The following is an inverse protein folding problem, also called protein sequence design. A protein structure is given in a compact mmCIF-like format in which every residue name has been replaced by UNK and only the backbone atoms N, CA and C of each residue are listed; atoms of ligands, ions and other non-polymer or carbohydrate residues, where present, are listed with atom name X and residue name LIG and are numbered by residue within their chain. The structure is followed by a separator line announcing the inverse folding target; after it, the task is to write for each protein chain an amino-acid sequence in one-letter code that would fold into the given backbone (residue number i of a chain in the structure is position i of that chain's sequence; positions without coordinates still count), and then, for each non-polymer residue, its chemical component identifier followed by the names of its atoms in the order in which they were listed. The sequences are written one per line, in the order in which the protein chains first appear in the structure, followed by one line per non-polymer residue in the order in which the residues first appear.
data_IF_023528234146
#
_entry.id   IF_023528234146
#
_cell.length_a   1.000
_cell.length_b   1.000
_cell.length_c   1.000
_cell.angle_alpha   90.00
_cell.angle_beta   90.00
_cell.angle_gamma   90.00
#
_symmetry.space_group_name_H-M   'P 1'
#
loop_
_entity.id
_entity.type
_entity.pdbx_description
1 polymer ?
#
# COMPACT_ATOMS: atom_id res chain seq x y z
N UNK A 1 -14.53 8.61 0.84
CA UNK A 1 -14.08 10.18 -0.01
C UNK A 1 -14.90 10.70 -1.40
N UNK A 2 -15.59 11.24 -1.68
CA UNK A 2 -16.70 11.30 -2.41
C UNK A 2 -16.09 12.63 -3.36
N UNK A 3 -15.18 13.34 -3.02
CA UNK A 3 -15.03 15.41 -3.75
C UNK A 3 -13.19 14.83 -4.11
N UNK A 4 -13.46 15.16 -5.36
CA UNK A 4 -12.45 15.08 -6.34
C UNK A 4 -11.54 15.84 -6.19
N UNK A 5 -9.94 15.52 -6.67
CA UNK A 5 -8.72 16.21 -5.66
C UNK A 5 -8.62 16.03 -4.14
N UNK A 6 -9.29 15.37 -3.46
CA UNK A 6 -9.70 15.22 -2.05
C UNK A 6 -7.75 14.31 -1.97
N UNK A 7 -7.27 14.26 -0.74
CA UNK A 7 -5.82 13.06 -0.59
C UNK A 7 -6.86 12.37 0.37
N UNK A 8 -6.68 10.97 0.41
CA UNK A 8 -6.61 9.74 0.63
C UNK A 8 -5.32 10.08 1.39
N UNK A 9 -5.00 8.41 1.93
CA UNK A 9 -4.13 8.05 2.95
C UNK A 9 -4.46 6.78 3.59
N UNK A 10 -3.89 6.95 4.81
CA UNK A 10 -3.93 5.12 5.80
C UNK A 10 -5.23 4.58 5.90
N UNK A 11 -6.37 5.88 6.41
CA UNK A 11 -7.60 5.47 6.36
C UNK A 11 -8.32 4.62 5.35
N UNK A 12 -8.15 5.03 4.12
CA UNK A 12 -8.72 4.54 2.47
C UNK A 12 -7.78 3.22 2.55
N UNK A 13 -6.53 3.11 2.54
CA UNK A 13 -5.93 2.20 2.53
C UNK A 13 -5.91 0.77 3.44
N UNK A 14 -6.30 0.99 4.49
CA UNK A 14 -6.90 -0.02 5.44
C UNK A 14 -8.18 -0.44 5.32
N UNK A 15 -9.06 0.84 4.74
CA UNK A 15 -10.68 0.12 4.05
C UNK A 15 -10.61 -0.61 2.63
N UNK A 16 -9.56 -0.26 1.88
CA UNK A 16 -9.08 -0.46 0.86
C UNK A 16 -9.08 -2.10 1.02
N UNK A 17 -7.94 -2.58 1.91
CA UNK A 17 -7.60 -3.96 1.84
C UNK A 17 -8.88 -5.01 2.26
N UNK A 18 -10.02 -4.71 3.22
CA UNK A 18 -11.09 -5.50 3.31
C UNK A 18 -11.85 -5.27 1.89
N UNK A 19 -12.01 -4.30 1.33
CA UNK A 19 -12.74 -4.18 0.16
C UNK A 19 -12.51 -5.67 -1.29
N UNK A 20 -10.85 -5.24 -1.04
CA UNK A 20 -9.63 -6.62 -1.84
C UNK A 20 -9.30 -7.55 -1.82
N UNK A 21 -9.66 -7.77 0.14
CA UNK A 21 -9.27 -8.90 0.79
C UNK A 21 -7.72 -9.43 0.39
N UNK A 22 -7.08 -8.26 0.21
CA UNK A 22 -5.60 -8.58 0.01
C UNK A 22 -4.78 -7.86 0.67
N UNK A 23 -3.99 -7.68 1.47
CA UNK A 23 -2.60 -6.67 2.36
C UNK A 23 -2.05 -6.32 1.14
N UNK A 24 -2.23 -4.65 1.91
CA UNK A 24 -1.22 -3.76 0.62
C UNK A 24 0.07 -3.05 1.59
N UNK A 25 1.22 -3.13 1.39
CA UNK A 25 2.49 -3.08 1.80
C UNK A 25 3.02 -1.74 1.33
N UNK A 26 3.46 -1.14 2.55
CA UNK A 26 3.44 0.66 2.13
C UNK A 26 5.25 0.64 2.04
N UNK A 27 5.67 1.38 1.18
CA UNK A 27 6.98 1.63 1.31
C UNK A 27 7.32 3.42 1.15
N UNK A 28 8.75 3.68 1.67
CA UNK A 28 9.77 5.05 1.87
C UNK A 28 10.86 4.35 1.15
N UNK A 29 11.10 5.76 0.50
CA UNK A 29 12.52 5.50 -0.10
C UNK A 29 13.82 5.82 1.23
N UNK A 30 14.62 5.37 0.61
CA UNK A 30 15.49 5.09 1.79
C UNK A 30 16.90 4.89 1.24
N UNK A 31 17.70 5.94 1.61
CA UNK A 31 18.94 6.38 0.89
C UNK A 31 18.75 5.76 -1.05
N UNK A 32 19.63 4.87 -1.23
CA UNK A 32 19.10 4.51 -2.75
C UNK A 32 18.11 3.20 -2.46
N UNK A 33 17.70 2.48 -1.98
CA UNK A 33 16.78 1.75 -1.95
C UNK A 33 15.15 2.10 -1.49
N UNK A 34 14.16 1.27 -0.98
CA UNK A 34 13.47 1.50 -0.41
C UNK A 34 13.46 0.48 0.94
N UNK A 35 12.09 1.48 2.26
CA UNK A 35 11.85 0.60 3.26
C UNK A 35 10.58 0.31 3.61
N UNK A 36 10.04 -1.10 3.82
CA UNK A 36 8.93 -1.00 4.16
C UNK A 36 8.69 -0.17 5.71
N UNK A 37 7.62 0.53 5.42
CA UNK A 37 6.97 1.31 6.46
C UNK A 37 5.67 0.88 7.09
N UNK A 38 5.29 -0.38 6.24
CA UNK A 38 4.04 -0.82 6.94
C UNK A 38 3.39 -2.22 6.07
N UNK A 39 2.43 -2.61 6.57
CA UNK A 39 1.78 -4.02 5.83
C UNK A 39 0.04 -3.34 5.96
N UNK A 40 -0.88 -3.02 5.57
CA UNK A 40 -2.01 -2.90 5.83
C UNK A 40 -2.81 -4.53 5.68
N UNK A 41 -3.69 -5.15 6.67
CA UNK A 41 -4.53 -6.26 6.23
C UNK A 41 -3.81 -7.44 6.12
N UNK A 42 -2.76 -7.56 7.18
CA UNK A 42 -2.21 -8.90 7.23
C UNK A 42 -2.97 -9.88 7.61
N UNK A 43 -4.19 -9.93 8.68
CA UNK A 43 -5.39 -11.04 8.69
C UNK A 43 -5.73 -11.29 7.34
N UNK A 44 -5.43 -10.73 5.90
CA UNK A 44 -6.09 -10.95 4.57
C UNK A 44 -4.31 -11.89 3.71
N UNK A 45 -3.78 -12.06 4.50
CA UNK A 45 -2.30 -13.00 3.52
C UNK A 45 -2.53 -14.23 3.86
N UNK A 46 -3.32 -15.48 3.79
CA UNK A 46 -3.63 -16.04 3.55
C UNK A 46 -4.63 -16.51 2.18
N UNK A 47 -5.38 -15.12 2.73
CA UNK A 47 -6.58 -15.56 1.79
C UNK A 47 -6.94 -14.24 0.30
N UNK A 48 -5.44 -14.28 0.11
CA UNK A 48 -5.11 -12.49 -0.44
C UNK A 48 -5.32 -12.86 -1.99
N UNK A 49 -6.52 -11.71 -2.84
CA UNK A 49 -6.90 -12.12 -4.39
C UNK A 49 -5.74 -11.82 -4.90
N UNK A 50 -4.66 -10.87 -4.30
CA UNK A 50 -4.12 -10.11 -5.31
C UNK A 50 -2.41 -10.24 -4.87
N UNK A 51 -1.52 -10.48 -5.71
CA UNK A 51 -0.32 -10.86 -5.17
C UNK A 51 0.39 -9.06 -5.01
N UNK A 52 1.19 -8.59 -4.11
CA UNK A 52 2.41 -7.76 -4.60
C UNK A 52 1.68 -6.31 -4.36
N UNK A 53 0.13 -6.44 -3.90
CA UNK A 53 0.09 -4.78 -3.75
C UNK A 53 0.47 -4.03 -2.87
N UNK A 54 1.57 -3.09 -3.75
CA UNK A 54 2.39 -2.08 -3.06
C UNK A 54 2.25 -0.50 -3.20
N UNK A 55 2.23 0.49 -2.45
CA UNK A 55 2.79 2.27 -2.54
C UNK A 55 3.75 2.23 -2.20
N UNK A 56 4.40 3.20 -2.68
CA UNK A 56 5.40 3.84 -2.23
C UNK A 56 5.00 5.65 -1.82
N UNK A 57 5.49 5.59 -0.66
CA UNK A 57 5.39 7.28 0.34
C UNK A 57 6.37 7.84 -0.11
N UNK A 58 6.41 8.85 -0.76
CA UNK A 58 7.26 10.05 -1.01
C UNK A 58 7.01 11.31 -0.09
N UNK A 59 6.56 11.15 0.84
CA UNK A 59 6.06 11.97 2.18
C UNK A 59 5.58 13.36 1.77
N UNK A 60 5.08 14.25 2.41
CA UNK A 60 4.25 15.37 2.05
C UNK A 60 2.35 14.81 0.99
N UNK A 61 2.21 13.72 2.20
CA UNK A 61 1.03 12.89 1.59
C UNK A 61 1.10 12.21 -0.38
N UNK A 62 2.04 12.19 -0.85
CA UNK A 62 2.20 11.60 -2.34
C UNK A 62 2.84 9.96 -2.49
N UNK A 63 1.71 9.64 -3.20
CA UNK A 63 2.16 8.04 -2.98
C UNK A 63 1.81 7.99 -4.52
N UNK A 64 3.11 6.81 -4.96
CA UNK A 64 2.95 6.02 -6.38
C UNK A 64 2.78 4.66 -6.49
N UNK A 65 1.82 4.34 -7.33
CA UNK A 65 1.98 2.83 -7.18
C UNK A 65 3.59 2.18 -7.23
N UNK A 66 3.56 0.95 -6.82
CA UNK A 66 4.50 0.05 -7.04
C UNK A 66 4.49 -1.59 -6.92
N UNK A 67 5.04 -2.07 -7.78
CA UNK A 67 5.72 -3.06 -8.42
C UNK A 67 6.88 -3.60 -7.53
N UNK A 68 6.81 -4.56 -6.50
CA UNK A 68 7.77 -5.51 -6.24
C UNK A 68 7.98 -6.86 -7.07
N UNK A 69 8.86 -6.51 -7.47
CA UNK A 69 9.25 -8.13 -8.21
C UNK A 69 10.18 -8.70 -7.34
N UNK A 70 10.02 -10.15 -7.36
CA UNK A 70 10.82 -11.40 -6.75
C UNK A 70 10.66 -11.71 -5.65
N UNK A 71 9.58 -11.23 -4.72
CA UNK A 71 8.34 -12.24 -3.75
C UNK A 71 8.23 -13.63 -4.33
N UNK A 72 9.83 -14.33 -3.25
CA UNK A 72 9.40 -15.68 -3.58
C UNK A 72 8.50 -16.28 -2.56
#
# INVERSE_FOLDING_TARGET
MQQPMAWGGEPEIIMLTHVLASPISVYMAEGVGMRSIGVYGEDYADSAQYDDLAVLFHGAGHYEALRVFGRA
#
